data_IF_383330910127
#
_entry.id   IF_383330910127
#
_cell.length_a   1.000
_cell.length_b   1.000
_cell.length_c   1.000
_cell.angle_alpha   90.00
_cell.angle_beta   90.00
_cell.angle_gamma   90.00
#
_symmetry.space_group_name_H-M   'P 1'
#
loop_
_entity.id
_entity.type
_entity.pdbx_description
1 polymer ?
#
# COMPACT_ATOMS: atom_id res chain seq x y z
N UNK A 1 0.47 -11.39 -3.81
CA UNK A 1 0.04 -10.34 -3.46
C UNK A 1 0.24 -11.14 -2.25
N UNK A 2 1.03 -10.10 -0.93
CA UNK A 2 1.37 -10.60 0.44
C UNK A 2 1.18 -9.05 1.46
N UNK A 3 0.88 -9.02 2.69
CA UNK A 3 0.68 -8.06 3.00
C UNK A 3 1.53 -8.22 4.71
N UNK A 4 2.71 -7.68 4.68
CA UNK A 4 3.40 -7.65 5.51
C UNK A 4 3.16 -6.29 6.79
N UNK A 5 3.13 -7.02 7.91
CA UNK A 5 2.83 -6.14 9.33
C UNK A 5 4.57 -5.34 9.93
N UNK A 6 4.79 -4.13 9.45
CA UNK A 6 6.41 -3.71 10.28
C UNK A 6 5.46 -3.18 11.53
N UNK A 7 4.76 -2.15 11.77
CA UNK A 7 4.56 -1.34 12.72
C UNK A 7 2.87 -0.98 13.16
N UNK A 8 2.41 -0.73 14.42
CA UNK A 8 1.42 -0.07 14.85
C UNK A 8 0.97 0.22 15.78
N UNK A 9 0.70 1.58 15.29
CA UNK A 9 0.11 2.50 16.66
C UNK A 9 -1.50 3.03 16.78
N UNK A 10 -1.99 2.02 17.36
CA UNK A 10 -2.85 1.81 17.81
C UNK A 10 -4.12 1.24 17.06
N UNK A 11 -4.67 1.99 16.06
CA UNK A 11 -5.38 1.33 14.98
C UNK A 11 -4.62 1.25 13.78
N UNK A 12 -3.90 2.43 13.66
CA UNK A 12 -2.80 2.63 12.21
C UNK A 12 -1.85 1.64 12.42
N UNK A 13 -1.91 1.02 10.78
CA UNK A 13 -1.34 -0.07 10.77
C UNK A 13 0.07 0.33 9.27
N UNK A 14 1.12 0.29 9.70
CA UNK A 14 2.10 0.91 8.56
C UNK A 14 3.12 -0.85 8.18
N UNK A 15 3.05 -0.87 6.80
CA UNK A 15 3.29 -2.26 6.54
C UNK A 15 3.42 -2.21 4.97
N UNK A 16 3.97 -3.31 4.16
CA UNK A 16 4.45 -3.33 2.81
C UNK A 16 3.36 -4.30 2.45
N UNK A 17 2.69 -3.95 1.11
CA UNK A 17 1.99 -4.75 0.67
C UNK A 17 2.67 -4.75 -1.24
N UNK A 18 3.25 -6.48 -1.04
CA UNK A 18 3.94 -7.28 -2.27
C UNK A 18 3.18 -7.80 -3.32
N UNK A 19 3.16 -7.16 -4.49
CA UNK A 19 2.72 -7.30 -5.62
C UNK A 19 3.91 -7.72 -6.32
N UNK A 20 3.86 -8.54 -7.53
CA UNK A 20 4.42 -9.04 -8.37
C UNK A 20 4.97 -7.82 -9.17
N UNK A 21 4.87 -6.81 -9.19
CA UNK A 21 5.10 -5.78 -10.07
C UNK A 21 5.48 -4.47 -9.06
N UNK A 22 6.16 -4.93 -8.12
CA UNK A 22 6.44 -4.08 -6.78
C UNK A 22 6.24 -3.44 -5.65
N UNK A 23 6.57 -3.14 -4.97
CA UNK A 23 6.00 -3.25 -3.37
C UNK A 23 5.46 -1.62 -2.94
N UNK A 24 4.83 -1.52 -2.18
CA UNK A 24 3.78 -0.59 -1.91
C UNK A 24 3.71 -0.29 -0.35
N UNK A 25 4.35 1.30 -0.22
CA UNK A 25 4.49 0.79 1.55
C UNK A 25 3.17 1.44 1.96
N UNK A 26 2.46 1.47 2.97
CA UNK A 26 1.37 1.88 4.06
C UNK A 26 2.06 2.93 4.87
N UNK A 27 1.04 4.11 4.71
CA UNK A 27 -0.48 4.45 4.04
C UNK A 27 0.37 4.63 2.70
N UNK A 28 -0.95 3.87 1.53
CA UNK A 28 -0.73 4.24 0.28
C UNK A 28 -2.02 5.24 0.14
N UNK A 29 -1.92 6.25 -1.12
CA UNK A 29 -3.29 6.83 -1.91
C UNK A 29 -3.34 6.05 -3.03
N UNK A 30 -4.14 5.17 -3.79
CA UNK A 30 -4.17 5.31 -4.73
C UNK A 30 -4.69 5.88 -5.47
N UNK A 31 -4.33 7.30 -6.08
CA UNK A 31 -5.09 7.76 -7.43
C UNK A 31 -5.36 7.20 -8.44
N UNK A 32 -6.74 7.27 -8.65
CA UNK A 32 -7.18 6.86 -9.94
C UNK A 32 -6.40 7.82 -11.30
N UNK A 33 -5.86 6.95 -11.89
CA UNK A 33 -5.23 7.36 -12.90
C UNK A 33 -6.23 8.47 -13.76
N UNK A 34 -5.80 9.72 -14.24
CA UNK A 34 -7.11 10.38 -15.45
C UNK A 34 -7.07 9.42 -16.51
N UNK A 35 -8.10 9.12 -16.76
CA UNK A 35 -8.44 8.53 -18.30
C UNK A 35 -7.64 9.33 -18.85
N UNK A 36 -7.12 9.38 -20.04
CA UNK A 36 -6.86 10.28 -21.16
C UNK A 36 -8.15 10.10 -21.98
N UNK A 37 -8.88 11.23 -22.60
CA UNK A 37 -9.56 11.59 -23.39
C UNK A 37 -9.40 10.71 -24.73
#
# INVERSE_FOLDING_TARGET
MKFELDTTDGRARRGRLVFDRGVVETPCLCLLAPTAP
#
